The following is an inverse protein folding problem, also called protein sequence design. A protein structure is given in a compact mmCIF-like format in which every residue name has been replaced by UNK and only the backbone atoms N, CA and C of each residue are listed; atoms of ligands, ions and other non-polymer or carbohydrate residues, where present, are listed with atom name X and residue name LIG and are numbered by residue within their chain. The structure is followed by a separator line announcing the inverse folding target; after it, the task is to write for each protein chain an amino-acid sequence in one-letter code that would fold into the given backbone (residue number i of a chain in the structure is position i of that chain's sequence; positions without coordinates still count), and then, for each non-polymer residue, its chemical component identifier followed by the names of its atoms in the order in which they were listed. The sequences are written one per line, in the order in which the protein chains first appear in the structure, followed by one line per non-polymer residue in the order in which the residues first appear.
data_IF_344379611520
#
_entry.id   IF_344379611520
#
_cell.length_a   1.000
_cell.length_b   1.000
_cell.length_c   1.000
_cell.angle_alpha   90.00
_cell.angle_beta   90.00
_cell.angle_gamma   90.00
#
_symmetry.space_group_name_H-M   'P 1'
#
loop_
_entity.id
_entity.type
_entity.pdbx_description
1 polymer ?
#
# COMPACT_ATOMS: atom_id res chain seq x y z
N UNK A 1 72.41 34.78 36.07
CA UNK A 1 72.54 32.80 36.56
C UNK A 1 73.65 32.99 37.83
N UNK A 2 73.10 32.37 38.61
CA UNK A 2 73.55 32.18 40.17
C UNK A 2 74.14 30.92 40.45
N UNK A 3 74.04 30.01 39.36
CA UNK A 3 75.18 28.88 39.41
C UNK A 3 76.53 28.79 39.34
N UNK A 4 77.35 30.25 38.98
CA UNK A 4 78.48 30.21 38.52
C UNK A 4 79.12 31.97 38.93
N UNK A 5 78.75 32.17 39.63
CA UNK A 5 79.05 33.69 40.79
C UNK A 5 80.44 33.46 41.12
N UNK A 6 80.89 32.30 41.77
CA UNK A 6 82.24 31.88 42.51
C UNK A 6 82.60 30.53 42.49
N UNK A 7 83.90 30.27 41.91
CA UNK A 7 84.51 29.26 40.60
C UNK A 7 85.22 28.09 42.08
N UNK A 8 85.29 29.00 42.76
CA UNK A 8 86.13 28.33 44.48
C UNK A 8 85.67 28.92 45.81
N UNK A 9 85.42 28.00 46.93
CA UNK A 9 85.01 28.12 48.20
C UNK A 9 85.99 29.72 48.40
N UNK A 10 87.46 29.86 48.35
CA UNK A 10 88.39 31.06 48.46
C UNK A 10 87.88 32.41 47.93
N UNK A 11 87.09 32.47 46.70
CA UNK A 11 86.83 33.85 45.95
C UNK A 11 85.61 34.70 47.16
N UNK A 12 84.86 33.41 47.41
CA UNK A 12 83.37 34.06 48.03
C UNK A 12 84.02 34.34 49.91
N UNK A 13 85.39 34.07 50.32
CA UNK A 13 85.59 34.59 51.38
C UNK A 13 86.40 36.29 51.01
N UNK A 14 87.50 36.04 50.22
CA UNK A 14 88.07 37.12 49.66
C UNK A 14 86.49 38.33 49.54
N UNK A 15 85.65 38.01 48.50
CA UNK A 15 84.28 39.35 48.53
C UNK A 15 83.77 39.54 50.05
N UNK A 16 83.46 38.81 50.69
CA UNK A 16 83.06 38.94 51.85
C UNK A 16 84.00 39.58 53.14
N UNK A 17 85.58 39.96 52.66
CA UNK A 17 86.26 40.64 53.49
C UNK A 17 86.35 42.24 52.74
N UNK A 18 86.12 42.40 51.81
CA UNK A 18 86.01 43.67 50.82
C UNK A 18 84.54 44.42 51.09
N UNK A 19 83.59 43.27 51.53
CA UNK A 19 82.45 44.08 52.19
C UNK A 19 82.63 44.61 53.57
N UNK A 20 83.24 43.86 54.39
CA UNK A 20 83.93 44.22 55.82
C UNK A 20 84.18 45.56 55.56
N UNK A 21 84.99 45.68 54.95
CA UNK A 21 86.22 46.91 55.53
C UNK A 21 85.34 48.19 54.77
N UNK A 22 84.40 48.31 54.01
CA UNK A 22 83.99 49.38 53.31
C UNK A 22 82.94 49.89 54.37
N UNK A 23 82.63 49.35 55.54
CA UNK A 23 81.44 49.99 56.83
C UNK A 23 82.19 50.72 57.75
N UNK A 24 83.81 50.70 57.73
CA UNK A 24 84.07 51.52 58.74
C UNK A 24 85.08 52.62 58.14
N UNK A 25 84.88 53.56 57.11
CA UNK A 25 86.11 54.07 57.30
C UNK A 25 85.11 55.61 56.55
N UNK A 26 84.65 56.29 56.39
CA UNK A 26 83.64 57.58 56.06
C UNK A 26 82.99 58.57 56.75
N UNK A 27 83.93 59.26 57.28
CA UNK A 27 83.18 60.10 58.45
C UNK A 27 83.90 61.34 57.73
N UNK A 28 82.98 62.81 57.97
CA UNK A 28 82.65 64.21 58.04
C UNK A 28 81.78 65.03 57.77
N UNK A 29 80.94 65.77 57.86
CA UNK A 29 81.07 66.75 59.27
C UNK A 29 80.55 68.01 58.89
N UNK A 30 79.30 68.74 59.65
CA UNK A 30 79.69 69.66 61.00
C UNK A 30 79.41 70.69 61.08
N UNK A 31 79.03 71.37 61.77
CA UNK A 31 78.72 73.35 61.66
C UNK A 31 77.74 73.44 62.65
N UNK A 32 78.74 73.34 64.28
CA UNK A 32 77.58 74.14 65.57
C UNK A 32 78.34 75.36 65.62
N UNK A 33 77.65 76.50 66.68
CA UNK A 33 78.22 77.28 67.64
C UNK A 33 76.99 77.79 68.62
N UNK A 34 77.76 77.74 69.77
CA UNK A 34 77.03 77.90 71.05
C UNK A 34 76.78 79.30 71.49
N UNK A 35 75.53 79.81 72.22
CA UNK A 35 76.13 80.55 73.54
C UNK A 35 75.26 79.84 74.66
N UNK A 36 75.60 81.05 75.68
CA UNK A 36 75.34 80.51 77.40
C UNK A 36 73.86 80.58 77.82
N UNK A 37 73.66 79.88 79.13
CA UNK A 37 72.26 79.63 80.04
C UNK A 37 71.66 81.12 80.75
N UNK A 38 70.86 81.12 81.37
CA UNK A 38 70.23 80.77 82.54
C UNK A 38 69.38 79.72 83.00
N UNK A 39 69.34 79.36 84.11
CA UNK A 39 67.57 78.78 84.77
C UNK A 39 66.89 79.30 84.98
N UNK A 40 65.74 78.80 84.38
CA UNK A 40 64.27 78.94 85.24
C UNK A 40 63.28 77.75 85.16
N UNK A 41 62.12 77.90 86.14
CA UNK A 41 61.21 76.72 86.62
C UNK A 41 60.46 76.01 85.27
N UNK A 42 60.32 74.70 85.77
CA UNK A 42 59.58 73.39 84.93
C UNK A 42 58.67 73.96 84.31
N UNK A 43 57.77 73.22 83.24
CA UNK A 43 56.90 72.86 82.57
C UNK A 43 56.97 71.34 82.11
N UNK A 44 55.42 71.09 82.38
CA UNK A 44 54.62 69.42 82.04
C UNK A 44 55.08 68.43 81.40
N UNK A 45 55.35 67.36 81.73
CA UNK A 45 55.29 66.37 81.10
C UNK A 45 54.42 65.67 79.77
N UNK A 46 55.20 65.56 78.59
CA UNK A 46 54.53 64.81 77.28
C UNK A 46 53.69 63.53 77.54
N UNK A 47 52.81 63.26 76.69
CA UNK A 47 52.20 62.23 77.15
C UNK A 47 52.98 61.16 75.81
N UNK A 48 53.13 60.07 76.35
CA UNK A 48 53.55 58.63 75.62
C UNK A 48 52.37 58.59 74.00
N UNK A 49 52.05 59.18 72.93
CA UNK A 49 51.54 58.51 71.89
C UNK A 49 51.74 57.24 71.39
N UNK A 50 51.13 55.89 71.92
CA UNK A 50 51.22 54.96 71.46
C UNK A 50 51.30 54.58 69.96
N UNK A 51 52.05 54.34 69.30
CA UNK A 51 52.16 53.94 67.62
C UNK A 51 51.50 52.94 67.63
N UNK A 52 50.06 53.79 66.57
CA UNK A 52 48.87 53.11 66.16
C UNK A 52 48.87 52.50 64.91
N UNK A 53 50.19 52.54 64.08
CA UNK A 53 50.30 52.52 62.98
C UNK A 53 50.49 50.84 62.84
N UNK A 54 50.70 50.05 63.33
CA UNK A 54 50.79 48.52 63.12
C UNK A 54 49.69 48.14 63.19
N UNK A 55 48.57 48.84 63.83
CA UNK A 55 47.00 48.41 63.68
C UNK A 55 46.26 48.97 62.78
N UNK A 56 46.98 50.21 62.12
CA UNK A 56 46.08 50.33 60.64
C UNK A 56 46.68 49.57 59.69
N UNK A 57 48.29 49.19 59.77
CA UNK A 57 48.42 48.06 58.44
C UNK A 57 47.33 46.60 58.53
N UNK A 58 47.08 46.43 59.90
CA UNK A 58 46.51 45.39 60.11
C UNK A 58 45.13 45.50 59.86
N UNK A 59 44.74 46.25 59.89
CA UNK A 59 42.95 46.73 59.40
C UNK A 59 42.88 46.79 58.62
N UNK A 60 44.03 47.63 57.43
CA UNK A 60 44.11 47.44 55.77
C UNK A 60 44.34 46.51 55.30
N UNK A 61 45.09 45.50 55.86
CA UNK A 61 45.29 44.11 55.36
C UNK A 61 43.72 43.15 55.44
N UNK A 62 42.88 43.27 56.59
CA UNK A 62 42.12 42.68 57.07
C UNK A 62 41.01 43.07 56.25
N UNK A 63 40.82 44.92 55.82
CA UNK A 63 40.02 45.10 54.93
C UNK A 63 40.09 44.83 53.42
N UNK A 64 41.31 44.77 53.12
CA UNK A 64 41.86 44.21 51.25
C UNK A 64 41.65 42.62 51.73
N UNK A 65 41.82 42.03 52.36
CA UNK A 65 41.49 40.73 52.74
C UNK A 65 39.81 39.97 52.60
N UNK A 66 39.30 41.11 53.39
CA UNK A 66 37.85 40.97 53.10
C UNK A 66 37.02 41.48 51.87
N UNK A 67 38.21 42.54 51.37
CA UNK A 67 37.54 42.70 49.65
C UNK A 67 37.61 41.79 48.83
N UNK A 68 38.76 41.26 48.76
CA UNK A 68 39.57 39.71 47.87
C UNK A 68 38.08 39.03 48.69
N UNK A 69 38.10 38.53 49.67
CA UNK A 69 37.15 37.43 50.14
C UNK A 69 36.07 37.50 49.76
N UNK A 70 35.25 38.89 49.55
CA UNK A 70 33.85 39.16 49.20
C UNK A 70 34.14 38.73 47.62
N UNK A 71 35.43 39.72 46.82
CA UNK A 71 34.90 39.50 45.64
C UNK A 71 35.21 38.12 45.02
N UNK A 72 36.25 37.11 45.74
CA UNK A 72 36.12 35.61 45.40
C UNK A 72 34.84 34.87 45.90
N UNK A 73 34.19 35.52 46.25
CA UNK A 73 32.69 34.92 46.91
C UNK A 73 31.45 35.65 46.11
N UNK A 74 31.60 36.57 45.49
CA UNK A 74 30.71 37.40 44.00
C UNK A 74 31.07 36.22 42.77
N UNK A 75 31.66 35.88 42.73
CA UNK A 75 32.13 34.99 41.50
C UNK A 75 31.00 34.10 40.94
N UNK A 76 30.14 34.57 39.65
CA UNK A 76 29.57 33.82 39.09
C UNK A 76 29.69 32.32 39.23
N UNK A 77 29.17 31.38 40.04
CA UNK A 77 29.61 29.68 39.79
C UNK A 77 29.28 29.45 38.34
N UNK A 78 30.37 28.86 37.64
CA UNK A 78 30.56 28.57 36.02
C UNK A 78 30.52 27.24 35.92
N UNK A 79 29.36 26.84 35.05
CA UNK A 79 28.63 25.89 34.53
C UNK A 79 29.20 25.13 32.70
N UNK A 80 29.39 23.83 32.81
CA UNK A 80 29.67 23.30 31.85
C UNK A 80 28.59 23.05 30.30
N UNK A 81 28.13 23.84 30.09
CA UNK A 81 26.50 23.32 28.74
C UNK A 81 27.49 22.41 28.23
N UNK A 82 26.23 20.90 28.80
CA UNK A 82 26.03 19.90 28.36
C UNK A 82 25.83 19.86 26.53
N UNK A 83 25.90 18.48 26.07
CA UNK A 83 25.60 18.14 24.40
C UNK A 83 24.23 17.62 24.62
N UNK A 84 23.71 18.20 24.58
CA UNK A 84 21.88 18.13 24.18
C UNK A 84 22.15 17.58 22.87
N UNK A 85 23.22 18.65 21.74
CA UNK A 85 21.89 18.08 20.29
C UNK A 85 22.22 16.66 19.82
N UNK A 86 21.50 15.88 18.80
CA UNK A 86 21.13 14.57 18.44
C UNK A 86 20.16 13.71 19.90
N UNK A 87 20.17 14.59 20.94
CA UNK A 87 19.13 13.98 22.08
C UNK A 87 17.77 13.71 22.20
N UNK A 88 16.83 13.27 22.40
CA UNK A 88 15.51 13.93 22.80
C UNK A 88 15.19 15.24 23.83
N UNK A 89 14.46 16.20 23.20
CA UNK A 89 14.48 17.49 24.22
C UNK A 89 13.91 16.77 25.51
N UNK A 90 13.47 15.73 26.08
CA UNK A 90 13.30 15.97 27.38
C UNK A 90 14.60 15.13 28.34
N UNK A 91 15.29 14.68 27.83
CA UNK A 91 16.79 13.64 27.84
C UNK A 91 17.43 15.50 28.08
N UNK A 92 17.30 16.05 27.02
CA UNK A 92 18.31 17.58 27.34
C UNK A 92 17.96 18.46 27.72
N UNK A 93 16.69 18.44 28.72
CA UNK A 93 15.98 19.38 29.41
C UNK A 93 16.33 18.98 30.88
N UNK A 94 16.62 17.43 31.04
CA UNK A 94 17.11 16.69 32.30
C UNK A 94 18.28 17.21 32.58
N UNK A 95 19.47 16.87 31.33
CA UNK A 95 20.36 17.07 31.97
C UNK A 95 21.10 18.30 32.08
N UNK A 96 20.52 19.16 31.75
CA UNK A 96 20.06 20.99 31.62
C UNK A 96 19.57 21.35 33.12
N UNK A 97 18.69 20.60 33.64
CA UNK A 97 18.51 20.63 34.78
C UNK A 97 19.27 19.88 35.93
N UNK A 98 20.25 19.27 35.97
CA UNK A 98 20.63 18.74 36.65
C UNK A 98 22.36 19.62 36.92
N UNK A 99 22.43 20.25 35.62
CA UNK A 99 23.39 21.49 35.46
C UNK A 99 23.12 22.71 36.12
N UNK A 100 21.87 22.36 36.53
CA UNK A 100 21.17 23.83 37.25
C UNK A 100 21.21 25.28 36.08
N UNK A 101 21.20 24.84 34.75
CA UNK A 101 20.79 25.55 33.43
C UNK A 101 19.29 25.81 33.52
N UNK A 102 18.70 27.08 33.07
CA UNK A 102 17.44 27.42 32.70
C UNK A 102 17.59 26.85 31.34
N UNK A 103 16.37 26.89 30.70
CA UNK A 103 16.23 26.37 28.98
C UNK A 103 15.15 27.16 28.62
N UNK A 104 14.81 27.10 27.14
CA UNK A 104 14.20 27.64 25.94
C UNK A 104 14.09 27.29 24.85
N UNK A 105 12.85 26.31 25.17
CA UNK A 105 12.66 25.08 23.79
C UNK A 105 11.64 26.15 22.59
N UNK A 106 12.54 26.08 21.39
CA UNK A 106 12.29 26.88 20.10
C UNK A 106 11.89 25.74 19.10
N UNK A 107 10.68 25.50 18.65
CA UNK A 107 10.63 24.98 17.29
C UNK A 107 10.88 25.22 15.67
N UNK A 108 12.12 24.35 15.25
CA UNK A 108 12.66 24.76 14.13
C UNK A 108 12.01 23.44 13.12
N UNK A 109 11.67 23.76 12.06
CA UNK A 109 11.57 22.77 10.58
C UNK A 109 12.63 21.87 10.55
N UNK A 110 12.82 21.03 10.50
CA UNK A 110 14.15 20.12 10.09
C UNK A 110 13.91 18.98 9.58
N UNK A 111 14.85 18.01 8.78
CA UNK A 111 14.91 16.93 8.68
C UNK A 111 14.54 15.60 9.58
N UNK A 112 15.31 16.02 10.98
CA UNK A 112 15.18 15.10 11.89
C UNK A 112 13.66 14.66 12.72
N UNK A 113 13.50 13.88 13.43
CA UNK A 113 12.70 13.03 14.43
C UNK A 113 12.21 14.33 15.22
N UNK A 114 10.59 14.32 14.48
CA UNK A 114 9.98 15.17 15.89
C UNK A 114 10.81 14.86 17.47
N UNK A 115 10.91 16.45 18.15
CA UNK A 115 11.31 16.49 19.33
C UNK A 115 12.91 15.77 19.67
N UNK A 116 13.93 15.86 18.61
CA UNK A 116 15.29 15.62 18.58
C UNK A 116 15.86 17.45 18.73
N UNK A 117 16.55 17.69 19.64
CA UNK A 117 17.43 18.41 19.39
C UNK A 117 18.43 18.68 18.43
N UNK A 118 18.10 19.88 17.29
CA UNK A 118 18.39 20.15 16.24
C UNK A 118 20.33 20.85 16.45
N UNK A 119 19.84 21.28 17.38
CA UNK A 119 21.05 23.36 17.64
C UNK A 119 20.30 23.77 18.89
N UNK A 120 21.78 23.79 19.57
CA UNK A 120 21.66 24.79 20.74
C UNK A 120 22.60 25.99 21.06
N UNK A 121 22.25 26.53 21.76
CA UNK A 121 22.57 28.16 21.82
C UNK A 121 22.49 28.82 23.40
N UNK A 122 23.69 28.41 24.17
CA UNK A 122 25.42 28.58 23.99
C UNK A 122 25.48 27.27 23.50
N UNK A 123 26.41 26.91 22.31
CA UNK A 123 27.17 25.68 22.35
C UNK A 123 27.70 24.66 22.87
N UNK A 124 27.68 23.48 22.79
CA UNK A 124 28.01 22.60 23.91
C UNK A 124 29.66 22.89 24.40
N UNK A 125 30.15 22.54 25.60
CA UNK A 125 31.12 23.09 25.77
C UNK A 125 31.68 24.26 26.42
N UNK A 126 30.90 25.87 25.47
CA UNK A 126 31.05 26.79 26.80
C UNK A 126 30.89 26.89 28.10
N UNK A 127 31.91 27.34 28.78
CA UNK A 127 31.19 28.14 30.26
C UNK A 127 30.91 28.96 30.48
N UNK A 128 29.18 29.18 30.99
CA UNK A 128 28.16 29.73 31.38
C UNK A 128 27.72 30.23 33.15
N UNK A 129 27.33 31.28 33.15
CA UNK A 129 26.66 31.50 34.99
C UNK A 129 25.65 30.51 35.21
N UNK A 130 25.87 29.81 36.13
CA UNK A 130 24.65 28.99 36.85
C UNK A 130 23.19 29.68 36.22
N UNK A 131 22.18 29.30 36.23
CA UNK A 131 21.00 29.91 36.21
C UNK A 131 20.91 30.57 34.87
N UNK A 132 22.03 30.46 34.13
CA UNK A 132 21.87 30.72 32.44
C UNK A 132 20.70 30.34 31.86
N UNK A 133 20.16 30.56 30.33
CA UNK A 133 19.01 30.33 29.98
C UNK A 133 19.47 29.22 28.85
N UNK A 134 19.56 28.67 28.29
CA UNK A 134 20.00 27.78 27.07
C UNK A 134 18.44 27.95 25.86
N UNK A 135 18.71 28.05 24.56
CA UNK A 135 18.07 27.72 23.61
C UNK A 135 17.89 26.73 22.99
N UNK A 136 17.35 25.57 22.93
CA UNK A 136 17.35 24.63 22.43
C UNK A 136 16.23 24.59 21.15
N UNK A 137 16.56 24.48 19.92
CA UNK A 137 16.13 24.39 18.71
C UNK A 137 16.01 23.14 18.39
N UNK A 138 14.36 22.51 18.86
CA UNK A 138 13.93 21.43 18.44
C UNK A 138 13.75 20.89 17.52
N UNK A 139 13.53 19.95 16.85
CA UNK A 139 12.72 19.45 15.65
C UNK A 139 11.39 19.31 15.12
N UNK A 140 10.43 19.88 14.20
CA UNK A 140 8.74 20.02 14.96
C UNK A 140 8.89 18.84 13.26
N UNK A 141 9.95 18.41 12.71
CA UNK A 141 9.70 17.20 11.70
C UNK A 141 9.84 17.61 10.18
N UNK A 142 9.69 17.25 9.46
CA UNK A 142 9.94 17.72 7.97
C UNK A 142 8.47 18.50 7.85
N UNK A 143 7.13 17.93 8.67
CA UNK A 143 6.20 18.51 8.15
C UNK A 143 5.32 17.64 7.67
N UNK A 144 3.64 18.18 8.62
CA UNK A 144 3.03 16.88 7.90
C UNK A 144 1.91 17.67 6.35
N UNK A 145 1.55 16.78 5.47
CA UNK A 145 0.85 17.14 4.50
C UNK A 145 -0.81 16.26 4.01
N UNK A 146 -1.46 17.06 3.46
CA UNK A 146 -2.62 16.11 3.58
C UNK A 146 -2.81 15.12 1.86
N UNK A 147 -3.13 13.67 2.29
CA UNK A 147 -3.02 12.87 0.99
C UNK A 147 -4.16 13.45 0.28
N UNK A 148 -4.19 14.24 -0.78
CA UNK A 148 -5.27 14.65 -1.59
C UNK A 148 -5.78 13.70 -2.15
N UNK A 149 -7.17 14.14 -2.63
CA UNK A 149 -7.98 13.66 -3.07
C UNK A 149 -7.78 13.22 -4.21
N UNK A 150 -7.68 12.06 -5.14
CA UNK A 150 -7.36 11.22 -6.14
C UNK A 150 -8.44 10.00 -6.70
N UNK A 151 -9.09 9.99 -6.01
CA UNK A 151 -10.56 8.66 -6.18
C UNK A 151 -10.99 8.96 -7.31
N UNK A 152 -11.28 8.08 -8.54
CA UNK A 152 -11.90 8.68 -10.04
C UNK A 152 -10.81 9.19 -10.85
N UNK A 153 -9.57 9.69 -10.68
CA UNK A 153 -8.93 9.61 -11.56
C UNK A 153 -7.90 9.12 -12.29
N UNK A 154 -7.63 9.04 -13.14
CA UNK A 154 -6.39 8.33 -13.90
C UNK A 154 -5.26 8.33 -12.94
N UNK A 155 -4.28 7.56 -12.91
CA UNK A 155 -2.82 6.88 -12.68
C UNK A 155 -2.30 8.13 -12.08
N UNK A 156 -1.76 8.92 -14.06
CA UNK A 156 -0.72 9.43 -14.19
C UNK A 156 -1.06 10.55 -13.12
N UNK A 157 -2.13 11.33 -13.44
CA UNK A 157 -2.30 12.72 -12.58
C UNK A 157 -2.57 12.78 -11.14
N UNK A 158 -3.41 11.20 -10.71
CA UNK A 158 -2.66 11.14 -9.58
C UNK A 158 -1.74 11.12 -9.03
N UNK A 159 -0.72 10.35 -9.70
CA UNK A 159 0.98 10.94 -9.29
C UNK A 159 1.31 12.18 -9.17
N UNK A 160 0.64 13.04 -10.06
CA UNK A 160 1.15 14.19 -10.27
C UNK A 160 0.60 15.12 -9.01
N UNK A 161 -0.70 14.41 -8.82
CA UNK A 161 -0.98 15.75 -7.59
C UNK A 161 -0.34 15.23 -6.01
N UNK A 162 -0.19 13.22 -5.99
CA UNK A 162 0.62 13.34 -4.64
C UNK A 162 1.57 13.67 -4.44
N UNK A 163 3.01 13.64 -6.06
CA UNK A 163 4.08 14.78 -6.09
C UNK A 163 4.26 16.14 -5.71
N UNK A 164 3.21 16.74 -5.73
CA UNK A 164 2.71 17.66 -5.61
C UNK A 164 2.74 18.81 -4.16
N UNK A 165 2.31 17.62 -3.47
CA UNK A 165 2.04 17.39 -1.98
C UNK A 165 3.71 16.85 -1.23
N UNK A 166 4.32 16.83 -2.25
CA UNK A 166 5.19 16.00 -1.66
C UNK A 166 5.72 14.40 -1.02
N UNK A 167 4.74 13.97 -2.04
CA UNK A 167 4.61 12.10 -1.17
C UNK A 167 4.71 11.47 -2.59
N UNK A 168 4.85 10.36 -2.31
CA UNK A 168 5.69 8.92 -3.08
C UNK A 168 4.51 8.59 -3.51
N UNK A 169 3.76 8.15 -4.55
CA UNK A 169 3.17 6.81 -5.18
C UNK A 169 3.65 5.62 -5.28
N UNK A 170 3.06 4.79 -4.20
CA UNK A 170 3.52 3.04 -4.78
C UNK A 170 2.16 2.54 -5.40
N UNK A 171 2.13 2.39 -6.29
CA UNK A 171 1.45 1.83 -6.93
C UNK A 171 0.79 0.31 -7.42
N UNK A 172 0.08 -0.25 -6.51
CA UNK A 172 -0.80 -1.33 -6.20
C UNK A 172 -2.46 -1.65 -7.60
N UNK A 173 -1.91 -2.91 -7.82
CA UNK A 173 -3.20 -2.75 -8.86
C UNK A 173 -4.48 -4.09 -8.02
N UNK A 174 -5.25 -3.22 -8.08
CA UNK A 174 -6.83 -4.13 -7.76
C UNK A 174 -7.68 -4.04 -8.77
N UNK A 175 -8.68 -5.75 -8.71
CA UNK A 175 -9.70 -5.54 -9.31
C UNK A 175 -10.77 -4.79 -9.10
N UNK A 176 -11.91 -4.53 -10.38
CA UNK A 176 -13.12 -3.81 -9.55
C UNK A 176 -13.62 -4.13 -11.30
N UNK A 177 -15.05 -4.16 -10.90
CA UNK A 177 -16.00 -4.47 -11.86
C UNK A 177 -16.69 -3.08 -11.99
N UNK A 178 -16.55 -2.03 -11.00
CA UNK A 178 -17.43 -0.77 -10.99
C UNK A 178 -16.28 0.04 -11.49
N UNK A 179 -15.19 -0.07 -11.19
CA UNK A 179 -14.19 1.09 -11.99
C UNK A 179 -13.57 0.70 -12.85
N UNK A 180 -13.40 1.81 -14.41
CA UNK A 180 -12.70 1.01 -15.55
C UNK A 180 -10.93 1.56 -15.07
N UNK A 181 -10.21 0.48 -16.05
CA UNK A 181 -8.71 -0.01 -16.22
C UNK A 181 -8.31 1.56 -15.77
N UNK A 182 -6.97 1.07 -15.40
CA UNK A 182 -6.56 2.62 -15.17
C UNK A 182 -6.83 3.75 -14.28
N UNK A 183 -7.94 3.56 -13.82
CA UNK A 183 -8.70 4.64 -12.84
C UNK A 183 -8.17 4.26 -11.32
N UNK A 184 -7.75 4.75 -10.58
CA UNK A 184 -7.85 5.05 -8.66
C UNK A 184 -8.62 4.88 -7.84
N UNK A 185 -8.79 3.82 -7.72
CA UNK A 185 -10.41 3.47 -6.40
C UNK A 185 -9.89 3.99 -5.57
N UNK A 186 -8.97 3.67 -4.52
CA UNK A 186 -8.70 4.01 -3.32
C UNK A 186 -6.99 4.69 -3.28
N UNK A 187 -6.91 5.17 -2.45
CA UNK A 187 -5.37 5.45 -1.73
C UNK A 187 -5.67 4.50 -0.14
N UNK A 188 -3.94 4.29 0.41
CA UNK A 188 -4.02 3.86 1.48
C UNK A 188 -2.28 4.84 2.01
N UNK A 189 -2.44 5.52 2.96
CA UNK A 189 -3.57 6.16 3.78
C UNK A 189 -4.75 6.97 2.51
N UNK A 190 -6.27 6.78 3.53
CA UNK A 190 -7.26 7.22 2.73
C UNK A 190 -7.17 8.61 2.46
N UNK A 191 -8.02 9.44 1.66
CA UNK A 191 -7.70 11.20 1.23
C UNK A 191 -8.36 11.50 2.42
N UNK A 192 -7.57 13.09 2.10
CA UNK A 192 -7.65 14.06 3.29
C UNK A 192 -6.82 13.64 5.01
N UNK A 193 -6.16 12.17 5.11
CA UNK A 193 -5.28 11.70 6.20
C UNK A 193 -4.08 12.57 6.07
N UNK A 194 -3.67 13.27 6.99
CA UNK A 194 -2.54 13.61 7.54
C UNK A 194 -0.83 12.56 7.64
N UNK A 195 -0.09 12.98 6.75
CA UNK A 195 0.68 12.13 6.69
C UNK A 195 2.64 13.25 7.26
N UNK A 196 3.49 12.38 6.99
CA UNK A 196 4.90 12.95 7.08
C UNK A 196 5.00 13.78 5.29
N UNK A 197 5.40 14.93 5.37
CA UNK A 197 5.74 15.06 3.74
C UNK A 197 7.06 13.99 3.44
N UNK A 198 7.12 13.47 2.20
CA UNK A 198 8.42 12.65 1.95
C UNK A 198 7.63 10.93 2.11
N UNK A 199 6.55 10.59 2.52
CA UNK A 199 5.67 9.38 2.80
C UNK A 199 5.36 8.64 1.68
N UNK A 200 5.35 7.37 1.68
CA UNK A 200 4.26 6.87 0.76
C UNK A 200 3.21 6.38 0.63
N UNK A 201 2.34 6.76 -0.20
CA UNK A 201 0.97 6.44 0.05
C UNK A 201 0.57 5.24 -1.42
N UNK A 202 -0.37 4.33 -0.60
CA UNK A 202 -0.33 3.02 -2.19
C UNK A 202 -1.74 3.66 -2.60
N UNK A 203 -1.42 3.92 -3.96
CA UNK A 203 -2.35 3.93 -4.81
C UNK A 203 -2.56 2.75 -5.39
N UNK A 204 -4.26 2.68 -5.11
CA UNK A 204 -4.58 1.27 -5.56
C UNK A 204 -5.21 1.67 -6.82
N UNK A 205 -5.04 0.99 -8.39
CA UNK A 205 -5.26 1.64 -9.45
C UNK A 205 -6.32 0.28 -9.83
N UNK A 206 -7.47 0.26 -10.84
CA UNK A 206 -8.07 -0.72 -11.25
C UNK A 206 -7.19 -1.15 -12.83
N UNK A 207 -7.07 -2.80 -12.46
CA UNK A 207 -7.14 -3.82 -13.68
C UNK A 207 -8.19 -4.02 -14.01
N UNK A 208 -9.40 -3.30 -13.90
CA UNK A 208 -10.75 -3.92 -14.89
C UNK A 208 -11.72 -4.97 -13.60
N UNK A 209 -12.53 -5.63 -14.05
CA UNK A 209 -13.26 -6.76 -13.32
C UNK A 209 -11.89 -8.19 -13.47
N UNK A 210 -12.16 -8.91 -12.47
CA UNK A 210 -11.10 -9.87 -12.74
C UNK A 210 -12.03 -10.85 -13.32
N UNK A 211 -11.16 -11.33 -14.67
CA UNK A 211 -12.03 -12.37 -15.48
C UNK A 211 -11.30 -13.47 -15.43
N UNK A 212 -12.25 -14.47 -15.67
CA UNK A 212 -12.30 -15.83 -15.75
C UNK A 212 -11.98 -16.70 -17.17
N UNK A 213 -12.02 -17.79 -17.39
CA UNK A 213 -11.81 -18.45 -18.54
C UNK A 213 -12.70 -19.37 -18.61
N UNK A 214 -14.10 -19.54 -19.18
CA UNK A 214 -14.94 -20.26 -19.61
C UNK A 214 -14.11 -21.99 -19.80
N UNK A 215 -14.75 -22.94 -19.40
CA UNK A 215 -14.44 -24.23 -19.46
C UNK A 215 -15.28 -24.37 -20.78
N UNK A 216 -14.52 -25.79 -21.57
CA UNK A 216 -15.66 -26.33 -22.49
C UNK A 216 -16.28 -27.39 -21.47
N UNK A 217 -17.73 -27.56 -21.60
CA UNK A 217 -18.37 -28.58 -21.22
C UNK A 217 -19.39 -29.16 -22.26
N UNK A 218 -19.13 -29.10 -23.50
CA UNK A 218 -19.68 -29.61 -24.70
C UNK A 218 -18.93 -30.84 -24.79
N UNK A 219 -20.31 -32.17 -24.82
CA UNK A 219 -20.40 -33.57 -24.69
C UNK A 219 -20.39 -33.60 -23.26
N UNK A 220 -20.26 -33.30 -22.08
CA UNK A 220 -20.27 -33.35 -21.00
C UNK A 220 -22.12 -33.96 -20.52
N UNK A 221 -22.56 -34.42 -19.58
CA UNK A 221 -23.66 -34.49 -18.65
C UNK A 221 -24.15 -33.07 -18.38
N UNK A 222 -25.19 -32.72 -18.11
CA UNK A 222 -25.66 -31.85 -17.22
C UNK A 222 -25.04 -31.17 -15.88
N UNK A 223 -24.79 -32.30 -15.05
CA UNK A 223 -24.37 -31.97 -13.62
C UNK A 223 -23.03 -31.66 -13.64
N UNK A 224 -22.27 -32.40 -14.26
CA UNK A 224 -21.27 -32.11 -14.16
C UNK A 224 -20.25 -31.19 -15.05
N UNK A 225 -21.37 -30.61 -16.34
CA UNK A 225 -20.94 -29.51 -17.16
C UNK A 225 -21.60 -28.15 -16.12
N UNK A 226 -22.26 -28.26 -15.00
CA UNK A 226 -22.65 -27.16 -13.96
C UNK A 226 -21.75 -27.42 -13.16
N UNK A 227 -21.38 -28.16 -12.51
CA UNK A 227 -20.02 -28.31 -11.47
C UNK A 227 -18.84 -27.48 -12.06
N UNK A 228 -18.68 -27.92 -12.91
CA UNK A 228 -17.29 -27.15 -13.55
C UNK A 228 -17.14 -25.85 -13.85
N UNK A 229 -18.69 -25.40 -14.31
CA UNK A 229 -19.09 -24.13 -14.65
C UNK A 229 -19.06 -22.89 -13.07
N UNK A 230 -19.76 -23.48 -12.51
CA UNK A 230 -19.80 -23.14 -11.02
C UNK A 230 -18.35 -22.78 -9.91
N UNK A 231 -17.49 -23.98 -10.12
CA UNK A 231 -16.02 -24.28 -9.87
C UNK A 231 -15.12 -23.37 -10.57
N UNK A 232 -15.38 -22.88 -11.52
CA UNK A 232 -14.94 -21.56 -12.58
C UNK A 232 -15.72 -20.10 -11.83
N UNK A 233 -16.32 -20.33 -11.01
CA UNK A 233 -17.07 -18.89 -10.15
C UNK A 233 -17.84 -17.96 -11.55
N UNK A 234 -18.53 -19.13 -12.79
CA UNK A 234 -19.61 -18.50 -13.27
C UNK A 234 -20.45 -19.21 -13.23
N UNK A 235 -22.07 -18.57 -13.25
CA UNK A 235 -23.68 -18.65 -13.54
C UNK A 235 -23.62 -19.61 -14.29
N UNK A 236 -24.60 -20.60 -14.43
CA UNK A 236 -25.07 -21.82 -15.22
C UNK A 236 -26.53 -21.19 -15.11
N UNK A 237 -27.16 -21.03 -16.86
CA UNK A 237 -28.69 -20.85 -16.96
C UNK A 237 -28.61 -22.03 -17.98
N UNK A 238 -30.05 -23.28 -17.51
CA UNK A 238 -29.57 -24.04 -18.78
C UNK A 238 -30.69 -24.13 -19.56
N UNK A 239 -30.45 -24.16 -20.74
CA UNK A 239 -31.81 -24.67 -21.48
C UNK A 239 -31.82 -26.20 -22.22
N UNK A 240 -32.83 -26.64 -22.68
CA UNK A 240 -33.23 -27.58 -22.98
C UNK A 240 -33.60 -27.88 -24.58
N UNK A 241 -33.23 -28.24 -25.39
CA UNK A 241 -33.67 -28.47 -26.85
C UNK A 241 -33.23 -29.98 -26.90
N UNK A 242 -34.12 -30.02 -28.63
CA UNK A 242 -34.23 -31.92 -29.12
C UNK A 242 -33.32 -31.33 -29.62
N UNK A 243 -32.33 -32.40 -29.44
CA UNK A 243 -30.99 -33.10 -30.94
C UNK A 243 -30.69 -34.60 -30.52
N UNK A 244 -29.98 -34.74 -31.85
CA UNK A 244 -29.15 -35.91 -32.03
C UNK A 244 -28.89 -36.52 -30.95
N UNK A 245 -28.18 -35.99 -30.12
CA UNK A 245 -27.27 -36.31 -28.92
C UNK A 245 -27.98 -36.78 -27.97
N UNK A 246 -27.31 -37.76 -27.31
CA UNK A 246 -28.13 -38.61 -25.37
C UNK A 246 -28.96 -37.24 -24.81
N UNK A 247 -30.16 -37.67 -24.47
CA UNK A 247 -30.50 -37.27 -23.64
C UNK A 247 -29.85 -36.64 -22.23
N UNK A 248 -29.88 -35.19 -21.79
CA UNK A 248 -29.13 -34.97 -21.01
C UNK A 248 -27.39 -34.47 -21.14
N UNK A 249 -26.91 -34.77 -22.05
CA UNK A 249 -25.91 -34.28 -22.82
C UNK A 249 -25.89 -32.88 -23.16
N UNK A 250 -25.00 -31.65 -22.68
CA UNK A 250 -24.70 -30.52 -23.28
C UNK A 250 -24.13 -30.63 -24.47
N UNK A 251 -24.54 -30.15 -25.78
CA UNK A 251 -24.58 -29.68 -27.16
C UNK A 251 -23.87 -28.56 -27.92
N UNK A 252 -24.27 -27.65 -27.04
CA UNK A 252 -24.07 -26.27 -27.05
C UNK A 252 -23.80 -25.15 -25.82
N UNK A 253 -22.92 -24.51 -25.80
CA UNK A 253 -22.66 -23.47 -24.73
C UNK A 253 -22.24 -21.90 -25.57
N UNK A 254 -22.66 -21.07 -24.63
CA UNK A 254 -22.71 -19.89 -25.17
C UNK A 254 -22.26 -18.87 -23.74
N UNK A 255 -21.46 -18.12 -23.80
CA UNK A 255 -20.43 -17.96 -24.58
C UNK A 255 -19.35 -19.32 -25.06
N UNK A 256 -18.82 -19.63 -26.05
CA UNK A 256 -17.92 -20.78 -26.24
C UNK A 256 -16.27 -21.04 -25.07
N UNK A 257 -16.08 -21.97 -25.10
CA UNK A 257 -14.95 -22.55 -24.11
C UNK A 257 -14.10 -21.69 -24.83
N UNK A 258 -13.14 -21.26 -23.75
CA UNK A 258 -12.11 -20.36 -23.82
C UNK A 258 -12.34 -18.90 -23.80
N UNK A 259 -13.92 -18.04 -24.03
CA UNK A 259 -14.06 -16.79 -23.93
C UNK A 259 -13.45 -16.89 -22.24
N UNK A 260 -12.98 -14.96 -22.17
CA UNK A 260 -12.87 -14.57 -20.97
C UNK A 260 -14.15 -13.29 -20.26
N UNK A 261 -14.29 -14.17 -19.35
CA UNK A 261 -15.74 -13.52 -18.67
C UNK A 261 -15.75 -13.07 -17.69
N UNK A 262 -15.87 -11.84 -16.99
CA UNK A 262 -15.96 -11.18 -15.38
C UNK A 262 -16.81 -12.30 -15.00
N UNK A 263 -15.94 -12.36 -13.90
CA UNK A 263 -15.98 -13.19 -12.41
C UNK A 263 -17.70 -13.04 -12.13
N UNK A 264 -18.58 -14.34 -11.43
CA UNK A 264 -20.24 -14.42 -11.73
C UNK A 264 -21.14 -14.09 -12.97
N UNK A 265 -20.06 -14.04 -14.18
CA UNK A 265 -21.07 -13.59 -15.27
C UNK A 265 -22.08 -15.22 -15.39
N UNK A 266 -23.02 -14.90 -16.27
CA UNK A 266 -23.82 -16.06 -16.83
C UNK A 266 -23.45 -16.29 -18.05
N UNK A 267 -23.07 -18.10 -18.24
CA UNK A 267 -23.07 -19.13 -19.21
C UNK A 267 -24.21 -20.07 -19.25
N UNK A 268 -24.66 -20.08 -20.89
CA UNK A 268 -26.40 -20.64 -20.96
C UNK A 268 -25.67 -22.12 -21.61
N UNK A 269 -25.92 -23.40 -21.10
CA UNK A 269 -25.41 -24.81 -21.60
C UNK A 269 -26.64 -24.86 -22.24
N UNK A 270 -27.10 -25.52 -23.23
CA UNK A 270 -28.08 -26.22 -23.88
C UNK A 270 -27.43 -27.58 -24.22
N UNK A 271 -28.66 -28.51 -23.40
CA UNK A 271 -28.90 -30.07 -22.90
C UNK A 271 -29.86 -30.03 -23.68
N UNK A 272 -29.23 -31.62 -24.14
CA UNK A 272 -30.14 -32.65 -25.66
C UNK A 272 -31.43 -33.00 -24.10
N UNK A 273 -32.38 -33.12 -25.03
CA UNK A 273 -33.40 -33.77 -24.84
C UNK A 273 -33.50 -35.08 -25.63
N UNK A 274 -32.54 -35.31 -26.23
CA UNK A 274 -32.96 -36.22 -27.51
C UNK A 274 -33.68 -35.93 -28.43
N UNK A 275 -33.88 -37.09 -29.09
CA UNK A 275 -34.79 -36.73 -30.41
C UNK A 275 -36.25 -37.10 -30.37
N UNK A 276 -36.50 -36.47 -31.08
CA UNK A 276 -37.73 -35.87 -30.63
C UNK A 276 -38.54 -37.10 -31.93
N UNK A 277 -39.33 -38.37 -30.85
CA UNK A 277 -40.17 -38.71 -31.39
C UNK A 277 -41.05 -38.79 -31.37
N UNK A 278 -42.01 -39.08 -32.39
CA UNK A 278 -43.83 -38.89 -32.26
C UNK A 278 -44.29 -40.23 -32.79
N UNK A 279 -45.24 -41.14 -32.45
CA UNK A 279 -46.17 -41.92 -32.97
C UNK A 279 -46.48 -42.07 -33.80
N UNK A 280 -46.20 -43.38 -34.95
CA UNK A 280 -47.13 -42.58 -36.76
C UNK A 280 -48.41 -42.92 -36.13
N UNK A 281 -49.08 -42.46 -36.98
CA UNK A 281 -50.63 -42.73 -36.52
C UNK A 281 -51.36 -43.42 -37.62
N UNK A 282 -52.34 -44.43 -36.90
CA UNK A 282 -52.44 -45.09 -37.57
C UNK A 282 -53.53 -45.00 -38.90
N UNK A 283 -52.93 -45.28 -40.44
CA UNK A 283 -53.87 -44.69 -41.66
C UNK A 283 -54.20 -46.18 -42.04
N UNK A 284 -54.56 -47.46 -41.48
CA UNK A 284 -54.89 -48.48 -42.05
C UNK A 284 -56.52 -48.29 -42.39
N UNK A 285 -57.07 -48.58 -43.54
CA UNK A 285 -58.26 -48.47 -44.52
C UNK A 285 -58.44 -47.00 -44.33
N UNK A 286 -57.75 -46.43 -44.30
CA UNK A 286 -58.28 -45.17 -44.76
C UNK A 286 -58.26 -44.54 -46.10
N UNK A 287 -58.42 -43.99 -47.32
CA UNK A 287 -58.05 -43.63 -48.40
C UNK A 287 -56.52 -42.74 -48.43
N UNK A 288 -56.19 -43.13 -49.41
CA UNK A 288 -54.60 -42.58 -50.08
C UNK A 288 -54.67 -40.89 -49.37
N UNK A 289 -55.30 -40.13 -50.07
CA UNK A 289 -55.11 -38.60 -49.60
C UNK A 289 -55.68 -38.30 -48.11
N UNK A 290 -56.11 -38.89 -47.71
CA UNK A 290 -56.95 -39.15 -46.09
C UNK A 290 -55.23 -39.03 -44.82
N UNK A 291 -55.16 -40.74 -45.99
CA UNK A 291 -54.02 -41.32 -44.68
C UNK A 291 -52.60 -40.13 -44.86
N UNK A 292 -52.30 -39.77 -46.07
CA UNK A 292 -50.84 -39.01 -46.73
C UNK A 292 -51.53 -37.33 -45.31
N UNK A 293 -52.09 -36.62 -45.75
CA UNK A 293 -52.73 -35.60 -44.45
C UNK A 293 -52.74 -35.75 -43.42
N UNK A 294 -53.15 -37.28 -43.01
CA UNK A 294 -52.63 -37.07 -41.33
C UNK A 294 -51.54 -37.60 -41.08
N UNK A 295 -50.52 -38.14 -41.77
CA UNK A 295 -49.27 -38.64 -41.64
C UNK A 295 -48.39 -37.47 -41.73
N UNK A 296 -48.66 -36.70 -42.99
CA UNK A 296 -47.72 -35.31 -43.45
C UNK A 296 -48.16 -34.10 -42.02
N UNK A 297 -49.96 -33.97 -41.14
CA UNK A 297 -49.82 -33.44 -40.33
C UNK A 297 -49.55 -33.90 -38.88
N UNK A 298 -49.24 -35.00 -38.91
CA UNK A 298 -48.55 -35.57 -38.04
C UNK A 298 -46.40 -35.65 -37.59
N UNK A 299 -46.11 -34.88 -39.15
CA UNK A 299 -44.99 -34.63 -39.06
C UNK A 299 -44.07 -35.43 -39.87
N UNK A 300 -44.56 -36.67 -40.36
CA UNK A 300 -44.26 -37.34 -41.46
C UNK A 300 -44.24 -36.88 -42.71
N UNK A 301 -43.07 -38.03 -43.53
CA UNK A 301 -42.65 -37.93 -44.95
C UNK A 301 -43.38 -39.03 -45.30
N UNK A 302 -44.39 -39.43 -46.30
CA UNK A 302 -44.90 -40.13 -46.64
C UNK A 302 -44.67 -40.67 -47.73
N UNK A 303 -44.51 -41.83 -48.38
CA UNK A 303 -44.38 -42.65 -49.68
C UNK A 303 -45.38 -43.67 -49.62
N UNK A 304 -45.87 -43.09 -51.31
CA UNK A 304 -47.12 -44.40 -51.47
C UNK A 304 -46.51 -45.84 -52.30
N UNK A 305 -46.86 -46.63 -52.24
CA UNK A 305 -46.14 -47.71 -52.77
C UNK A 305 -47.95 -48.84 -53.18
N UNK A 306 -48.28 -49.24 -54.70
CA UNK A 306 -49.26 -49.61 -54.92
C UNK A 306 -48.77 -50.82 -54.85
N UNK A 307 -50.39 -51.54 -54.48
CA UNK A 307 -50.00 -53.56 -54.09
C UNK A 307 -51.54 -54.08 -54.56
N UNK A 308 -51.72 -55.50 -54.87
CA UNK A 308 -51.84 -55.68 -55.77
C UNK A 308 -53.27 -56.28 -54.61
N UNK A 309 -54.27 -56.13 -54.12
CA UNK A 309 -55.05 -56.00 -53.06
C UNK A 309 -56.59 -56.43 -53.35
N UNK A 310 -57.67 -56.68 -52.31
CA UNK A 310 -58.79 -57.05 -52.63
C UNK A 310 -59.78 -56.00 -53.24
N UNK A 311 -60.92 -56.02 -54.15
CA UNK A 311 -61.74 -55.33 -54.15
C UNK A 311 -62.15 -54.06 -53.44
N UNK A 312 -62.31 -54.56 -52.51
CA UNK A 312 -62.20 -54.02 -51.23
C UNK A 312 -61.39 -52.69 -50.71
N UNK A 313 -60.45 -52.85 -51.01
CA UNK A 313 -59.06 -52.24 -50.63
C UNK A 313 -58.46 -51.23 -51.56
N UNK A 314 -59.63 -51.21 -52.89
CA UNK A 314 -59.20 -50.44 -54.13
C UNK A 314 -59.25 -48.75 -53.49
N UNK A 315 -57.88 -48.04 -53.91
CA UNK A 315 -57.40 -46.99 -52.87
C UNK A 315 -57.59 -46.37 -51.54
N UNK A 316 -57.47 -47.53 -50.69
CA UNK A 316 -57.45 -47.72 -49.56
C UNK A 316 -56.10 -48.02 -49.39
N UNK A 317 -55.13 -47.86 -47.85
CA UNK A 317 -54.21 -48.47 -47.19
C UNK A 317 -54.79 -49.92 -46.73
N UNK A 318 -53.39 -50.55 -47.05
CA UNK A 318 -53.79 -52.07 -47.14
C UNK A 318 -53.15 -52.43 -45.58
N UNK A 319 -51.56 -52.21 -45.51
CA UNK A 319 -50.92 -51.84 -44.38
C UNK A 319 -50.06 -50.40 -44.82
N UNK A 320 -49.16 -50.38 -43.73
CA UNK A 320 -48.19 -48.94 -43.42
C UNK A 320 -47.26 -49.29 -42.32
N UNK A 321 -46.10 -48.96 -43.32
CA UNK A 321 -44.81 -49.27 -42.67
C UNK A 321 -43.84 -47.81 -42.10
N UNK A 322 -43.27 -47.83 -41.13
CA UNK A 322 -43.10 -48.52 -39.97
C UNK A 322 -44.80 -48.98 -39.47
N UNK A 323 -44.90 -49.77 -38.14
CA UNK A 323 -46.43 -49.86 -37.77
C UNK A 323 -47.00 -48.63 -37.03
N UNK A 324 -47.88 -48.70 -36.95
CA UNK A 324 -49.25 -47.95 -35.98
C UNK A 324 -48.33 -47.85 -34.67
N UNK A 325 -48.32 -46.93 -34.17
CA UNK A 325 -47.99 -46.34 -32.76
C UNK A 325 -46.99 -46.53 -32.51
N UNK A 326 -45.89 -47.32 -33.34
CA UNK A 326 -44.41 -46.98 -33.66
C UNK A 326 -43.52 -45.29 -33.25
N UNK A 327 -42.72 -45.41 -32.11
CA UNK A 327 -42.40 -43.96 -31.96
C UNK A 327 -40.83 -43.49 -33.06
N UNK A 328 -41.45 -42.77 -34.11
CA UNK A 328 -40.38 -42.53 -35.22
C UNK A 328 -39.64 -40.81 -35.14
N UNK A 329 -38.80 -40.83 -35.51
CA UNK A 329 -38.57 -39.39 -35.74
C UNK A 329 -38.89 -38.20 -36.66
N UNK A 330 -39.61 -37.26 -36.00
CA UNK A 330 -40.11 -36.43 -36.63
C UNK A 330 -39.50 -35.69 -38.03
N UNK A 331 -40.22 -36.47 -39.08
CA UNK A 331 -39.54 -36.13 -40.37
C UNK A 331 -39.14 -37.67 -41.04
N UNK A 332 -38.82 -38.70 -40.52
CA UNK A 332 -38.80 -39.76 -41.23
C UNK A 332 -39.73 -40.02 -41.92
N UNK A 333 -39.76 -40.98 -42.93
CA UNK A 333 -40.43 -41.56 -43.97
C UNK A 333 -41.85 -42.59 -43.66
N UNK A 334 -43.19 -42.47 -44.21
CA UNK A 334 -43.87 -43.78 -43.52
C UNK A 334 -44.35 -44.11 -44.96
N UNK A 335 -43.86 -45.61 -45.42
CA UNK A 335 -44.46 -45.89 -46.69
C UNK A 335 -45.67 -46.86 -46.63
N UNK A 336 -46.94 -45.99 -47.17
CA UNK A 336 -48.32 -46.59 -47.39
C UNK A 336 -48.65 -47.52 -48.48
N UNK A 337 -48.68 -48.99 -48.10
CA UNK A 337 -49.06 -49.30 -49.02
C UNK A 337 -50.89 -49.67 -49.69
N UNK A 338 -51.28 -49.13 -51.23
CA UNK A 338 -52.53 -48.60 -51.55
C UNK A 338 -52.99 -49.62 -52.27
N UNK A 339 -54.30 -50.56 -52.05
CA UNK A 339 -54.96 -51.48 -52.89
C UNK A 339 -55.00 -50.82 -54.38
N UNK A 340 -54.48 -51.56 -55.44
CA UNK A 340 -54.64 -51.64 -56.69
C UNK A 340 -55.00 -53.14 -56.78
N UNK A 341 -56.46 -53.08 -58.04
CA UNK A 341 -57.00 -53.94 -58.02
C UNK A 341 -56.84 -54.29 -59.63
N UNK A 342 -56.46 -55.53 -60.17
CA UNK A 342 -55.82 -55.64 -61.40
C UNK A 342 -57.84 -55.97 -62.03
N UNK A 343 -58.27 -55.15 -62.87
CA UNK A 343 -59.16 -55.05 -63.28
C UNK A 343 -59.10 -55.12 -64.59
N UNK A 344 -59.34 -56.36 -65.29
CA UNK A 344 -59.06 -56.47 -67.01
C UNK A 344 -60.20 -55.53 -67.66
N UNK A 345 -59.72 -54.36 -68.39
CA UNK A 345 -60.18 -53.11 -69.09
C UNK A 345 -61.72 -54.10 -69.29
N UNK A 346 -62.59 -53.26 -68.73
CA UNK A 346 -63.53 -53.23 -68.75
C UNK A 346 -64.53 -52.39 -70.60
N UNK A 347 -63.99 -52.66 -71.46
CA UNK A 347 -64.62 -52.80 -72.67
C UNK A 347 -63.89 -53.54 -73.79
N UNK A 348 -63.80 -54.10 -74.44
CA UNK A 348 -63.24 -54.34 -75.48
C UNK A 348 -63.46 -53.41 -76.70
N UNK A 349 -62.18 -52.55 -77.12
CA UNK A 349 -61.55 -51.92 -78.42
C UNK A 349 -63.31 -53.00 -79.41
N UNK A 350 -63.86 -51.82 -80.30
CA UNK A 350 -64.07 -52.49 -81.54
C UNK A 350 -63.67 -52.61 -82.49
N UNK A 351 -62.75 -53.64 -82.56
CA UNK A 351 -62.14 -54.06 -83.27
C UNK A 351 -60.78 -54.97 -82.88
N UNK A 352 -60.93 -56.16 -83.33
CA UNK A 352 -59.79 -57.25 -82.97
C UNK A 352 -58.57 -56.75 -83.51
N UNK A 353 -57.20 -57.10 -83.19
CA UNK A 353 -56.13 -57.23 -83.85
C UNK A 353 -55.75 -58.88 -83.46
N UNK A 354 -54.47 -59.92 -83.98
CA UNK A 354 -54.92 -60.68 -83.82
C UNK A 354 -53.56 -61.63 -82.95
N UNK A 355 -54.61 -61.74 -81.41
CA UNK A 355 -53.36 -63.12 -81.20
C UNK A 355 -52.28 -62.83 -80.70
N UNK A 356 -51.82 -62.52 -79.50
CA UNK A 356 -50.39 -62.31 -78.51
C UNK A 356 -51.14 -63.26 -77.61
N UNK A 357 -50.21 -64.01 -76.78
CA UNK A 357 -50.54 -65.22 -75.59
C UNK A 357 -49.74 -64.32 -74.30
N UNK A 358 -50.37 -64.19 -73.64
CA UNK A 358 -49.47 -64.20 -72.23
C UNK A 358 -49.86 -65.28 -70.97
N UNK A 359 -49.09 -65.17 -70.76
CA UNK A 359 -48.99 -66.94 -69.90
C UNK A 359 -48.41 -66.65 -68.70
N UNK A 360 -48.77 -67.06 -67.66
CA UNK A 360 -48.48 -67.10 -66.11
C UNK A 360 -48.15 -68.56 -65.78
N UNK A 361 -47.47 -68.17 -64.82
CA UNK A 361 -46.58 -69.11 -64.47
C UNK A 361 -46.77 -68.87 -62.69
#
# INVERSE_FOLDING_TARGET
DPASRYATADDFIVALEAARTAIRSGTDGGGFTESWAPVVAPPPEPEERRRRWPWVTLALILLTGAAVAAFLLTRPEQVTVPQSVGKPATTAVQTLASEGLKWKILQVKSTQTVGVVVRQDPTAGQRIDKGSTVKLYVSNGPGFTSVPDVGGKTQAKAIKLLKKQGLFANIQQEHSSTVPAGIVIRTDPPALSQVNVGSRVDLFVSNGPQLVTVPDVVGQQKPDAQAKLQDASLRVTVHEAPSSKPKGQVFAESPTAGSQLPINSRVTITVSQGEQKVPVPDVKGRKQDEASGILQGAGFTVRVVQELGKASDQGKVIHQSPAAGSKQKKGSAVTIYVGKTCTPPSSPPANPPPSGTCKPG
#
